data_IF_556008384908
#
_entry.id   IF_556008384908
#
_cell.length_a   1.000
_cell.length_b   1.000
_cell.length_c   1.000
_cell.angle_alpha   90.00
_cell.angle_beta   90.00
_cell.angle_gamma   90.00
#
_symmetry.space_group_name_H-M   'P 1'
#
loop_
_entity.id
_entity.type
_entity.pdbx_description
1 polymer ?
#
# COMPACT_ATOMS: atom_id res chain seq x y z
N UNK A 1 -12.82 -8.05 -12.38
CA UNK A 1 -11.88 -9.43 -12.71
C UNK A 1 -10.67 -9.38 -12.51
N UNK A 2 -10.65 -9.87 -11.15
CA UNK A 2 -9.12 -10.60 -11.19
C UNK A 2 -7.88 -10.67 -11.85
N UNK A 3 -6.61 -10.62 -12.51
CA UNK A 3 -6.02 -10.63 -13.70
C UNK A 3 -6.15 -12.52 -13.17
N UNK A 4 -5.94 -13.13 -14.72
CA UNK A 4 -5.66 -14.75 -13.83
C UNK A 4 -3.78 -15.08 -14.04
N UNK A 5 -3.41 -13.48 -14.91
CA UNK A 5 -2.22 -13.61 -14.45
C UNK A 5 -1.74 -12.03 -14.38
N UNK A 6 -0.63 -11.80 -13.53
CA UNK A 6 -0.22 -10.70 -13.29
C UNK A 6 0.04 -9.32 -14.96
N UNK A 7 -0.45 -8.29 -14.68
CA UNK A 7 0.19 -7.58 -16.13
C UNK A 7 1.55 -7.70 -16.10
N UNK A 8 2.13 -8.11 -17.20
CA UNK A 8 3.56 -7.91 -17.74
C UNK A 8 4.51 -6.91 -17.45
N UNK A 9 3.95 -5.25 -17.14
CA UNK A 9 4.90 -4.24 -16.80
C UNK A 9 5.41 -4.86 -15.85
N UNK A 10 4.08 -5.22 -14.51
CA UNK A 10 4.59 -5.68 -13.15
C UNK A 10 5.75 -6.27 -13.14
N UNK A 11 6.58 -7.20 -14.16
CA UNK A 11 7.21 -7.92 -13.72
C UNK A 11 8.90 -7.53 -14.42
N UNK A 12 8.70 -6.01 -14.61
CA UNK A 12 10.41 -4.98 -14.78
C UNK A 12 9.83 -4.18 -14.15
N UNK A 13 10.41 -3.95 -12.75
CA UNK A 13 9.85 -2.41 -11.93
C UNK A 13 11.15 -1.71 -12.54
N UNK A 14 12.24 -2.00 -12.57
CA UNK A 14 12.91 -0.46 -13.67
C UNK A 14 12.29 0.04 -14.86
N UNK A 15 11.27 -0.18 -15.54
CA UNK A 15 10.68 0.13 -16.20
C UNK A 15 9.42 1.25 -15.97
N UNK A 16 9.34 1.14 -14.71
CA UNK A 16 7.98 1.75 -13.94
C UNK A 16 8.84 2.98 -13.01
N UNK A 17 9.04 4.16 -14.04
CA UNK A 17 9.73 5.35 -13.83
C UNK A 17 9.46 6.95 -13.54
N UNK A 18 7.90 6.76 -13.89
CA UNK A 18 7.14 7.97 -14.61
C UNK A 18 7.35 8.71 -13.02
N UNK A 19 7.54 10.14 -13.51
CA UNK A 19 7.28 10.76 -12.38
C UNK A 19 6.04 11.21 -12.41
N UNK A 20 4.93 11.64 -11.07
CA UNK A 20 4.00 11.41 -10.42
C UNK A 20 3.67 13.56 -10.69
N UNK A 21 2.12 13.50 -11.01
CA UNK A 21 1.76 14.54 -10.66
C UNK A 21 2.04 15.33 -9.35
N UNK A 22 1.64 16.64 -8.94
CA UNK A 22 2.31 17.54 -8.05
C UNK A 22 1.17 16.88 -6.82
N UNK A 23 -0.24 16.89 -7.56
CA UNK A 23 -1.20 16.19 -6.60
C UNK A 23 -1.90 15.44 -7.43
N UNK A 24 -2.41 14.03 -6.88
CA UNK A 24 -2.99 13.39 -7.58
C UNK A 24 -4.21 12.81 -6.52
N UNK A 25 -5.40 11.96 -7.17
CA UNK A 25 -5.88 10.99 -6.51
C UNK A 25 -5.94 9.92 -6.94
N UNK A 26 -6.03 8.76 -5.82
CA UNK A 26 -6.15 7.43 -5.98
C UNK A 26 -6.80 6.99 -5.98
N UNK A 27 -8.47 6.13 -5.99
CA UNK A 27 -9.95 5.83 -6.26
C UNK A 27 -9.24 3.88 -5.84
N UNK A 28 -9.51 3.49 -4.40
CA UNK A 28 -9.50 1.83 -4.27
C UNK A 28 -10.49 1.91 -3.84
N UNK A 29 -11.13 0.51 -5.00
CA UNK A 29 -12.73 -0.33 -5.07
C UNK A 29 -12.20 -0.74 -4.02
N UNK A 30 -12.81 -1.79 -2.97
CA UNK A 30 -12.56 -2.64 -1.99
C UNK A 30 -13.61 -3.61 -2.01
N UNK A 31 -13.78 -5.19 -1.52
CA UNK A 31 -14.42 -5.66 -1.12
C UNK A 31 -15.56 -5.11 -0.01
N UNK A 32 -14.95 -4.32 0.84
CA UNK A 32 -15.76 -3.12 2.02
C UNK A 32 -16.14 -2.21 1.51
N UNK A 33 -16.18 -1.34 0.25
CA UNK A 33 -16.19 -0.23 -0.27
C UNK A 33 -15.16 0.40 -1.07
N UNK A 34 -15.48 1.64 -1.38
CA UNK A 34 -14.62 2.83 -1.99
C UNK A 34 -14.02 3.68 -1.35
N UNK A 35 -13.19 4.00 -1.50
CA UNK A 35 -12.01 5.35 -0.66
C UNK A 35 -11.05 5.79 -1.76
N UNK A 36 -10.78 7.14 -1.38
CA UNK A 36 -10.31 8.01 -2.13
C UNK A 36 -8.56 8.32 -1.45
N UNK A 37 -7.55 8.27 -2.20
CA UNK A 37 -6.27 8.78 -1.29
C UNK A 37 -5.78 9.58 -2.27
N UNK A 38 -5.83 11.04 -1.74
CA UNK A 38 -5.13 12.48 -2.30
C UNK A 38 -3.84 12.31 -2.05
N UNK A 39 -2.63 12.15 -2.79
CA UNK A 39 -1.19 11.78 -3.18
C UNK A 39 -0.62 13.48 -3.01
N UNK A 40 0.03 13.40 -2.15
CA UNK A 40 1.02 15.24 -2.96
C UNK A 40 1.98 15.02 -2.54
N UNK A 41 2.73 15.14 -3.75
CA UNK A 41 4.43 14.78 -4.48
C UNK A 41 5.12 15.54 -3.29
N UNK A 42 5.09 16.21 -3.04
CA UNK A 42 6.03 17.26 -2.36
C UNK A 42 6.39 17.02 -0.94
N UNK A 43 5.69 15.97 0.06
CA UNK A 43 5.40 15.30 0.65
C UNK A 43 6.78 14.48 0.84
N UNK A 44 6.60 13.60 0.01
CA UNK A 44 7.49 12.83 -0.19
C UNK A 44 7.60 12.03 -1.63
N UNK A 45 8.38 12.80 -2.13
CA UNK A 45 8.30 12.72 -4.24
C UNK A 45 8.34 11.34 -4.57
N UNK A 46 9.83 10.19 -3.81
CA UNK A 46 9.95 9.16 -4.28
C UNK A 46 8.98 8.27 -3.95
N UNK A 47 8.70 8.26 -2.61
CA UNK A 47 7.05 7.89 -2.25
C UNK A 47 6.03 7.82 -3.32
N UNK A 48 5.66 9.06 -3.45
CA UNK A 48 5.22 9.27 -4.37
C UNK A 48 5.10 9.17 -5.96
N UNK A 49 6.09 9.31 -6.26
CA UNK A 49 6.34 8.47 -7.91
C UNK A 49 6.70 6.94 -8.02
N UNK A 50 6.72 6.50 -7.34
CA UNK A 50 6.73 4.52 -7.01
C UNK A 50 5.39 4.51 -6.91
N UNK A 51 4.23 5.09 -6.21
CA UNK A 51 2.90 4.53 -5.90
C UNK A 51 2.40 4.97 -6.90
N UNK A 52 2.59 6.01 -8.10
CA UNK A 52 1.89 6.52 -8.95
C UNK A 52 2.45 5.65 -10.19
N UNK A 53 3.21 4.91 -10.10
CA UNK A 53 3.56 4.00 -11.29
C UNK A 53 3.17 2.54 -10.70
N UNK A 54 3.12 2.06 -9.25
CA UNK A 54 2.06 0.82 -9.15
C UNK A 54 0.71 0.93 -9.34
N UNK A 55 0.26 2.09 -9.27
CA UNK A 55 -1.45 2.04 -9.61
C UNK A 55 -1.66 2.18 -10.75
N UNK A 56 -1.13 3.04 -11.80
CA UNK A 56 -0.87 2.66 -13.13
C UNK A 56 -0.44 1.26 -13.61
N UNK A 57 0.53 0.75 -13.13
CA UNK A 57 0.30 -0.38 -14.04
C UNK A 57 -0.35 -1.87 -13.03
N UNK A 58 -1.50 -1.48 -12.14
CA UNK A 58 -2.24 -2.58 -11.74
C UNK A 58 -1.77 -3.24 -10.54
N UNK A 59 -0.95 -2.90 -10.00
CA UNK A 59 -0.11 -3.57 -8.57
C UNK A 59 -1.00 -4.05 -7.62
N UNK A 60 -2.03 -3.15 -7.23
CA UNK A 60 -2.82 -3.32 -6.17
C UNK A 60 -4.18 -3.90 -6.43
N UNK A 61 -4.40 -4.15 -7.37
CA UNK A 61 -5.46 -5.09 -8.13
C UNK A 61 -5.08 -6.66 -7.57
N UNK A 62 -6.23 -6.92 -6.86
CA UNK A 62 -6.30 -8.49 -5.95
C UNK A 62 -5.42 -8.65 -4.37
N UNK A 63 -4.87 -7.22 -4.58
CA UNK A 63 -3.66 -7.19 -2.95
C UNK A 63 -4.94 -7.41 -1.83
N UNK A 64 -4.29 -8.26 -0.46
CA UNK A 64 -5.00 -8.10 1.10
C UNK A 64 -4.36 -7.28 1.41
N UNK A 65 -5.60 -6.76 2.31
CA UNK A 65 -5.31 -6.02 3.74
C UNK A 65 -4.57 -7.08 4.74
N UNK A 66 -3.44 -7.42 4.51
CA UNK A 66 -2.66 -8.61 4.69
C UNK A 66 -3.09 -8.30 7.10
N UNK A 67 -2.66 -7.07 6.95
CA UNK A 67 -2.55 -6.52 8.46
C UNK A 67 -3.58 -5.55 8.98
N UNK A 68 -4.45 -5.51 9.54
CA UNK A 68 -5.23 -4.21 10.19
C UNK A 68 -5.39 -4.18 11.15
N UNK A 69 -4.60 -2.95 11.86
CA UNK A 69 -4.68 -3.21 14.01
C UNK A 69 -5.65 -1.95 13.94
N UNK A 70 -6.66 -2.05 14.60
CA UNK A 70 -7.48 -0.54 14.91
C UNK A 70 -6.80 -0.01 16.06
N UNK A 71 -6.63 1.44 15.48
CA UNK A 71 -6.09 2.79 16.28
C UNK A 71 -4.75 2.31 15.93
N UNK A 72 -3.90 1.75 15.17
CA UNK A 72 -2.86 1.64 14.49
C UNK A 72 -2.95 1.72 13.05
N UNK A 73 -2.45 0.66 12.24
CA UNK A 73 -2.68 0.78 11.09
C UNK A 73 -3.16 -0.22 10.03
N UNK A 74 -3.35 0.22 8.67
CA UNK A 74 -3.99 -0.59 7.83
C UNK A 74 -2.63 -0.69 7.06
N UNK A 75 -2.16 -2.04 6.42
CA UNK A 75 -1.33 -2.29 5.75
C UNK A 75 -1.56 -3.34 4.57
N UNK A 76 -1.12 -3.00 3.37
CA UNK A 76 -1.19 -3.73 2.13
C UNK A 76 0.08 -3.70 1.53
N UNK A 77 -0.22 -4.17 0.10
CA UNK A 77 1.26 -3.95 -0.87
C UNK A 77 2.09 -5.30 -1.14
N UNK A 78 1.56 -6.53 -0.74
CA UNK A 78 2.39 -7.62 -1.11
C UNK A 78 1.65 -8.12 -2.08
N UNK A 79 1.74 -8.48 -2.93
CA UNK A 79 1.48 -8.65 -4.63
C UNK A 79 0.91 -10.36 -4.57
N UNK A 80 -0.49 -10.35 -4.75
CA UNK A 80 -1.13 -11.47 -4.88
C UNK A 80 -0.19 -12.82 -5.72
N UNK A 81 0.86 -12.39 -6.77
CA UNK A 81 1.05 -12.73 -7.20
C UNK A 81 2.83 -13.65 -7.22
N UNK A 82 2.95 -14.21 -6.94
CA UNK A 82 4.59 -14.65 -6.15
C UNK A 82 5.80 -14.21 -7.18
N UNK A 83 5.61 -14.37 -8.86
CA UNK A 83 6.19 -13.85 -9.76
C UNK A 83 6.79 -12.31 -9.43
N UNK A 84 5.31 -11.37 -9.06
CA UNK A 84 5.20 -10.26 -9.05
C UNK A 84 6.04 -9.66 -7.90
N UNK A 85 5.94 -10.23 -6.59
CA UNK A 85 6.63 -10.43 -5.49
C UNK A 85 7.96 -10.19 -5.52
N UNK A 86 8.41 -11.26 -6.00
CA UNK A 86 9.79 -12.14 -6.09
C UNK A 86 10.53 -10.74 -7.53
N UNK A 87 9.83 -10.61 -8.22
CA UNK A 87 10.54 -9.25 -9.06
C UNK A 87 10.36 -7.99 -8.30
N UNK A 88 9.44 -7.42 -7.19
CA UNK A 88 9.96 -6.38 -7.07
C UNK A 88 10.92 -6.67 -5.70
N UNK A 89 11.10 -7.56 -4.96
CA UNK A 89 11.93 -7.85 -4.39
C UNK A 89 13.28 -7.21 -4.03
N UNK A 90 13.74 -6.70 -3.52
CA UNK A 90 15.17 -5.44 -3.96
C UNK A 90 14.74 -4.54 -4.83
N UNK A 91 13.76 -3.77 -5.25
CA UNK A 91 13.35 -3.08 -6.05
C UNK A 91 13.09 -1.64 -5.16
N UNK A 92 14.45 -1.49 -4.20
CA UNK A 92 14.33 -0.25 -3.10
C UNK A 92 14.43 0.48 -3.62
N UNK A 93 13.57 1.73 -2.88
CA UNK A 93 13.56 3.77 -3.01
C UNK A 93 14.41 3.94 -2.08
N UNK A 94 15.20 5.09 -2.25
CA UNK A 94 16.12 5.46 -0.92
C UNK A 94 14.16 6.18 -0.17
N UNK A 95 14.71 6.72 0.76
CA UNK A 95 13.87 7.66 1.81
C UNK A 95 14.22 8.87 1.27
N UNK A 96 12.50 9.29 2.19
CA UNK A 96 12.46 10.96 2.02
C UNK A 96 12.02 11.45 2.98
N UNK A 97 12.30 12.35 3.27
CA UNK A 97 12.46 13.40 4.82
C UNK A 97 10.96 13.22 4.97
N UNK A 98 11.02 13.11 6.13
CA UNK A 98 9.64 13.44 7.00
C UNK A 98 9.16 15.00 7.08
N UNK A 99 8.08 15.45 5.97
CA UNK A 99 7.68 16.58 5.59
C UNK A 99 5.94 16.56 6.50
N UNK A 100 5.37 15.31 6.34
CA UNK A 100 4.11 15.46 7.51
C UNK A 100 4.02 14.37 8.00
N UNK A 101 3.27 14.51 8.91
CA UNK A 101 3.24 13.55 10.22
C UNK A 101 2.19 12.45 10.02
N UNK A 102 2.36 10.95 10.39
CA UNK A 102 1.53 10.38 10.37
C UNK A 102 0.10 9.80 11.34
N UNK A 103 -0.60 11.06 11.14
CA UNK A 103 -1.82 11.03 11.65
C UNK A 103 -3.09 10.43 10.77
N UNK A 104 -4.10 10.20 11.63
CA UNK A 104 -5.39 9.80 11.14
C UNK A 104 -5.11 10.02 9.63
N UNK A 105 -5.30 8.69 8.75
CA UNK A 105 -6.03 8.73 7.35
C UNK A 105 -4.60 9.01 6.56
N UNK A 106 -3.55 9.47 6.90
CA UNK A 106 -2.11 9.18 5.93
C UNK A 106 -1.88 8.28 5.55
N UNK A 107 -1.31 8.00 4.35
CA UNK A 107 -0.62 6.72 4.33
C UNK A 107 0.62 7.08 3.64
N UNK A 108 1.37 5.63 4.36
CA UNK A 108 2.72 5.85 4.22
C UNK A 108 3.68 4.68 3.80
N UNK A 109 4.84 4.49 3.26
CA UNK A 109 5.51 3.42 3.61
C UNK A 109 5.73 2.51 4.58
N UNK A 110 5.78 1.22 3.99
CA UNK A 110 6.60 0.41 5.19
C UNK A 110 8.03 0.21 4.58
N UNK A 111 8.62 0.08 5.71
CA UNK A 111 10.21 -0.49 5.23
C UNK A 111 10.46 -1.56 6.50
N UNK A 112 12.04 -2.11 5.88
CA UNK A 112 12.46 -3.19 6.86
C UNK A 112 14.09 -2.46 7.06
N UNK A 113 14.15 -1.28 7.64
CA UNK A 113 14.67 -0.22 8.27
C UNK A 113 15.39 0.91 6.56
N UNK A 114 15.96 1.47 6.83
CA UNK A 114 16.43 2.88 5.80
C UNK A 114 17.16 2.22 4.60
N UNK A 115 15.79 3.28 3.91
CA UNK A 115 16.47 3.05 1.93
C UNK A 115 15.94 1.34 1.78
N UNK A 116 14.90 0.77 2.43
CA UNK A 116 14.13 -0.56 1.71
C UNK A 116 13.24 -0.61 1.67
N UNK A 117 12.34 1.17 1.60
CA UNK A 117 11.20 1.10 0.85
C UNK A 117 10.51 0.32 -0.22
N UNK A 118 9.59 -0.74 -0.65
CA UNK A 118 9.81 -1.02 -2.19
C UNK A 118 8.10 -1.22 -2.70
N UNK A 119 6.88 -1.82 -2.11
CA UNK A 119 5.74 -2.18 -2.80
C UNK A 119 4.84 -1.32 -1.24
N UNK A 120 4.88 -1.88 -0.82
CA UNK A 120 3.88 -2.24 0.65
C UNK A 120 4.06 -0.52 1.09
N UNK A 121 2.38 -0.74 1.48
CA UNK A 121 2.24 0.73 2.24
C UNK A 121 1.49 0.14 3.34
N UNK A 122 1.00 1.95 4.69
CA UNK A 122 0.26 1.46 5.54
C UNK A 122 -0.56 2.91 5.50
N UNK A 123 -2.32 2.73 5.87
CA UNK A 123 -2.85 3.47 6.13
C UNK A 123 -2.98 3.64 7.68
N UNK A 124 -2.75 5.43 7.98
CA UNK A 124 -2.16 4.97 10.00
C UNK A 124 -4.55 4.93 10.45
N UNK A 125 -4.70 4.54 10.93
CA UNK A 125 -5.51 4.22 12.15
C UNK A 125 -5.96 5.04 13.38
N UNK A 126 -4.36 5.50 13.71
CA UNK A 126 -4.56 6.53 14.78
C UNK A 126 -3.69 8.06 14.56
N UNK A 127 -3.64 8.78 15.13
CA UNK A 127 -2.24 9.21 15.56
C UNK A 127 -1.23 8.35 15.83
N UNK A 128 -0.54 8.27 15.02
CA UNK A 128 1.16 7.76 15.26
C UNK A 128 2.37 8.38 14.84
N UNK A 129 2.13 9.87 15.30
CA UNK A 129 3.37 10.65 14.57
C UNK A 129 4.71 10.48 16.03
N UNK A 130 4.36 10.34 17.46
CA UNK A 130 5.41 10.25 18.17
C UNK A 130 6.22 9.09 17.95
N UNK A 131 5.58 7.78 17.40
CA UNK A 131 6.36 6.53 16.89
C UNK A 131 6.41 6.20 16.03
N UNK A 132 6.28 7.25 14.52
CA UNK A 132 6.70 6.59 13.30
C UNK A 132 7.46 8.19 12.36
N UNK A 133 7.45 9.04 12.91
CA UNK A 133 7.47 10.34 12.46
C UNK A 133 9.31 10.65 12.82
N UNK A 134 9.56 10.14 14.02
CA UNK A 134 11.12 10.03 14.34
C UNK A 134 11.78 8.53 13.64
N UNK A 135 11.06 8.09 13.69
CA UNK A 135 11.61 6.41 12.42
C UNK A 135 12.05 6.70 11.71
N UNK A 136 11.34 7.92 10.61
CA UNK A 136 11.79 8.50 9.03
C UNK A 136 10.63 7.72 7.88
N UNK A 137 9.45 7.27 9.02
CA UNK A 137 8.14 6.92 8.22
C UNK A 137 7.50 8.40 7.40
N UNK A 138 7.88 8.43 6.15
CA UNK A 138 7.48 9.97 5.56
C UNK A 138 6.24 9.45 5.14
N UNK A 139 5.01 10.00 5.31
CA UNK A 139 3.78 10.00 4.69
C UNK A 139 3.84 11.21 2.83
N UNK A 140 2.88 10.48 1.95
CA UNK A 140 3.06 11.12 1.07
C UNK A 140 1.44 11.22 0.67
N UNK A 141 0.69 10.85 1.33
CA UNK A 141 -1.01 11.31 0.97
C UNK A 141 -2.14 10.81 2.09
N UNK A 142 -3.25 11.48 1.84
CA UNK A 142 -4.28 10.99 2.75
C UNK A 142 -5.28 10.52 2.30
N UNK A 143 -5.84 9.65 2.98
CA UNK A 143 -7.63 9.64 2.78
C UNK A 143 -8.34 10.41 2.64
N UNK A 144 -9.05 11.04 1.76
CA UNK A 144 -10.04 12.37 1.70
C UNK A 144 -11.47 11.37 1.36
N UNK A 145 -11.75 10.91 1.18
CA UNK A 145 -12.82 10.60 0.72
C UNK A 145 -12.80 9.24 1.13
N UNK A 146 -14.51 8.51 2.21
CA UNK A 146 -14.39 7.01 2.52
C UNK A 146 -13.71 6.25 3.67
N UNK A 147 -13.17 7.49 4.42
CA UNK A 147 -12.40 6.56 5.46
C UNK A 147 -13.01 5.87 7.01
N UNK A 148 -14.47 5.77 6.26
CA UNK A 148 -15.28 4.90 7.11
C UNK A 148 -15.05 3.52 6.64
N UNK A 149 -14.70 3.29 5.37
CA UNK A 149 -14.38 2.47 4.26
C UNK A 149 -13.27 1.76 5.37
N UNK A 150 -12.28 2.41 5.38
CA UNK A 150 -10.78 1.90 5.78
C UNK A 150 -11.30 1.32 7.07
N UNK A 151 -11.46 2.07 8.09
CA UNK A 151 -12.12 1.49 9.35
C UNK A 151 -12.74 0.30 9.38
N UNK A 152 -13.38 0.15 8.59
CA UNK A 152 -14.49 -1.14 8.51
C UNK A 152 -13.76 -2.29 7.85
N UNK A 153 -12.51 -2.03 7.58
CA UNK A 153 -11.46 -3.76 6.94
C UNK A 153 -11.59 -4.59 7.84
N UNK A 154 -11.57 -5.58 7.24
CA UNK A 154 -11.42 -6.85 8.18
C UNK A 154 -10.25 -7.01 9.41
N UNK A 155 -10.44 -6.95 10.65
CA UNK A 155 -8.84 -6.49 11.81
C UNK A 155 -8.90 -8.03 12.74
N UNK A 156 -10.16 -8.86 12.66
CA UNK A 156 -10.11 -10.25 13.13
C UNK A 156 -9.11 -10.82 13.35
N UNK A 157 -8.17 -10.73 12.44
CA UNK A 157 -6.64 -11.22 12.95
C UNK A 157 -5.26 -10.49 13.40
N UNK A 158 -5.71 -8.92 13.25
CA UNK A 158 -4.88 -8.44 14.07
C UNK A 158 -3.41 -8.47 13.30
N UNK A 159 -2.55 -8.69 14.32
CA UNK A 159 -0.99 -9.18 13.95
C UNK A 159 -0.50 -10.64 13.39
N UNK A 160 -1.96 -11.38 13.80
CA UNK A 160 -0.91 -12.60 13.32
C UNK A 160 -1.04 -13.08 11.97
N UNK A 161 -0.94 -12.30 11.23
CA UNK A 161 -0.28 -12.29 9.73
C UNK A 161 0.91 -11.46 9.75
N UNK A 162 1.03 -10.83 10.41
CA UNK A 162 2.57 -9.75 10.04
C UNK A 162 3.85 -10.25 9.88
N UNK A 163 3.70 -11.61 10.59
CA UNK A 163 5.24 -12.88 10.76
C UNK A 163 5.09 -13.23 9.45
N UNK A 164 3.81 -13.36 8.40
CA UNK A 164 3.74 -14.19 7.21
C UNK A 164 4.54 -13.82 6.13
N UNK A 165 4.90 -12.19 6.36
CA UNK A 165 4.97 -11.83 5.03
C UNK A 165 5.69 -12.76 3.97
N UNK A 166 7.20 -13.46 4.26
CA UNK A 166 7.45 -14.42 3.24
C UNK A 166 6.91 -15.73 2.91
N UNK A 167 5.65 -16.32 3.60
CA UNK A 167 4.66 -16.79 3.03
C UNK A 167 3.50 -16.19 1.79
N UNK A 168 3.07 -15.05 2.59
CA UNK A 168 2.73 -14.53 1.17
C UNK A 168 3.37 -13.64 0.08
N UNK A 169 4.45 -13.10 0.07
CA UNK A 169 5.29 -13.62 -1.05
C UNK A 169 5.68 -14.45 -1.68
N UNK A 170 5.64 -15.30 -1.33
CA UNK A 170 6.29 -16.57 -1.76
C UNK A 170 4.42 -17.52 -2.30
N UNK A 171 3.86 -17.46 -1.53
CA UNK A 171 2.62 -18.27 -2.19
C UNK A 171 1.51 -17.52 -2.67
N UNK A 172 1.21 -16.22 -2.09
CA UNK A 172 0.22 -14.89 -3.13
C UNK A 172 -1.02 -15.42 -2.43
N UNK A 173 -2.04 -14.83 -3.07
CA UNK A 173 -2.99 -14.92 -2.52
C UNK A 173 -4.33 -16.26 -2.10
N UNK A 174 -2.96 -17.46 -2.69
CA UNK A 174 -3.92 -18.99 -2.42
C UNK A 174 -3.06 -18.95 -0.89
N UNK A 175 -2.20 -18.72 -0.66
CA UNK A 175 -1.55 -18.92 1.14
C UNK A 175 -2.93 -18.24 1.81
N UNK A 176 -3.39 -16.72 1.82
CA UNK A 176 -4.05 -15.69 2.20
C UNK A 176 -5.72 -16.83 2.13
N UNK A 177 -6.22 -16.84 1.13
CA UNK A 177 -7.04 -17.43 0.82
C UNK A 177 -7.88 -18.57 1.85
N UNK A 178 -6.68 -19.48 1.74
CA UNK A 178 -6.86 -20.76 2.48
C UNK A 178 -6.55 -20.77 4.01
N UNK A 179 -5.96 -19.48 4.59
CA UNK A 179 -5.29 -19.60 5.80
C UNK A 179 -5.96 -17.88 6.77
N UNK A 180 -6.16 -17.28 5.90
CA UNK A 180 -7.02 -16.16 6.26
C UNK A 180 -8.05 -15.76 5.42
N UNK A 181 -9.10 -16.55 5.03
CA UNK A 181 -10.33 -16.40 4.08
C UNK A 181 -11.19 -14.83 4.15
N UNK A 182 -11.11 -14.37 5.61
CA UNK A 182 -11.83 -13.26 5.64
C UNK A 182 -11.30 -11.76 5.47
N UNK A 183 -10.02 -11.92 5.42
CA UNK A 183 -9.28 -10.24 4.77
C UNK A 183 -10.11 -9.56 3.49
N UNK A 184 -10.41 -8.43 3.92
CA UNK A 184 -10.84 -7.65 2.93
C UNK A 184 -9.46 -7.35 1.41
N UNK A 185 -10.21 -7.24 0.46
CA UNK A 185 -9.17 -7.08 -0.94
C UNK A 185 -9.54 -6.00 -1.52
N UNK A 186 -8.18 -5.30 -2.09
CA UNK A 186 -8.64 -4.38 -3.35
C UNK A 186 -8.84 -4.96 -4.25
N UNK A 187 -10.18 -4.61 -5.16
CA UNK A 187 -10.42 -4.78 -6.29
C UNK A 187 -9.71 -4.19 -7.60
N UNK A 188 -10.05 -3.26 -7.78
CA UNK A 188 -8.92 -2.12 -8.51
C UNK A 188 -8.60 -0.61 -7.72
N UNK A 189 -7.69 -0.52 -8.25
CA UNK A 189 -6.80 1.17 -7.93
C UNK A 189 -6.55 2.07 -8.99
N UNK A 190 -6.78 3.08 -9.03
CA UNK A 190 -6.90 3.89 -10.42
C UNK A 190 -6.71 5.51 -9.84
N UNK A 191 -5.89 5.66 -10.74
CA UNK A 191 -5.65 7.38 -10.85
C UNK A 191 -7.23 7.91 -11.36
N UNK A 192 -7.09 8.73 -10.21
CA UNK A 192 -8.42 9.73 -10.41
C UNK A 192 -8.08 11.46 -10.43
N UNK A 193 -8.66 12.42 -10.67
CA UNK A 193 -8.11 13.56 -10.28
C UNK A 193 -8.23 13.59 -8.57
N UNK A 194 -7.09 14.91 -8.12
CA UNK A 194 -7.35 14.83 -6.83
C UNK A 194 -8.61 15.57 -6.25
N UNK A 195 -8.95 15.14 -4.99
CA UNK A 195 -10.30 15.82 -3.91
C UNK A 195 -9.97 16.93 -3.36
#
# INVERSE_FOLDING_TARGET
MLYASPPPALLKPAALHAKAPATFGVEFTTTAGTFVVTVHRAWAPRGADRFYNLVRAGFFAGDEFFRVVKGFVVQFGISGFPQVSKAWQGANIPDDPVKASNTVGTITYADAGPNTRTTQVFINLGNNASNLDGQGFAPFGKVTSGMKVVEKLYGGYGEAVTNLQGQIASQGNAFLKKHFPKLDSVIRARVVKAQ
#
